data_IF_607560373475
#
_entry.id   IF_607560373475
#
_cell.length_a   1.000
_cell.length_b   1.000
_cell.length_c   1.000
_cell.angle_alpha   90.00
_cell.angle_beta   90.00
_cell.angle_gamma   90.00
#
_symmetry.space_group_name_H-M   'P 1'
#
loop_
_entity.id
_entity.type
_entity.pdbx_description
1 polymer ?
#
# COMPACT_ATOMS: atom_id res chain seq x y z
N UNK A 1 9.48 3.11 -28.43
CA UNK A 1 8.37 2.28 -27.96
C UNK A 1 8.00 2.50 -26.55
N UNK A 2 6.25 2.24 -26.12
CA UNK A 2 6.15 3.00 -24.96
C UNK A 2 6.56 1.78 -24.13
N UNK A 3 7.79 3.06 -22.78
CA UNK A 3 8.30 2.24 -21.66
C UNK A 3 6.99 1.00 -21.25
N UNK A 4 7.26 -0.11 -21.41
CA UNK A 4 6.36 -1.27 -20.33
C UNK A 4 6.48 -0.93 -19.17
N UNK A 5 5.68 -1.27 -18.38
CA UNK A 5 5.53 -1.63 -16.81
C UNK A 5 5.53 -3.09 -16.35
N UNK A 6 6.75 -3.62 -15.40
CA UNK A 6 7.26 -4.91 -15.15
C UNK A 6 5.78 -5.28 -14.20
N UNK A 7 5.94 -6.65 -14.65
CA UNK A 7 4.83 -7.33 -13.53
C UNK A 7 5.66 -8.40 -12.84
N UNK A 8 5.53 -7.86 -11.55
CA UNK A 8 6.86 -9.02 -10.59
C UNK A 8 5.42 -10.13 -10.55
N UNK A 9 6.27 -11.04 -10.88
CA UNK A 9 5.94 -12.58 -10.59
C UNK A 9 6.98 -13.40 -9.09
N UNK A 10 6.46 -13.43 -8.42
CA UNK A 10 7.14 -13.94 -6.99
C UNK A 10 6.28 -15.78 -6.75
N UNK A 11 6.87 -16.03 -5.71
CA UNK A 11 6.44 -17.56 -5.12
C UNK A 11 6.54 -18.00 -4.00
N UNK A 12 5.62 -19.24 -3.48
CA UNK A 12 5.60 -18.55 -2.04
C UNK A 12 6.29 -18.89 -1.08
N UNK A 13 7.87 -19.29 -1.18
CA UNK A 13 9.38 -18.81 -0.98
C UNK A 13 9.77 -17.55 -0.69
N UNK A 14 8.90 -16.69 -1.21
CA UNK A 14 9.36 -15.36 -1.04
C UNK A 14 8.45 -14.18 -0.59
N UNK A 15 8.07 -15.16 0.40
CA UNK A 15 6.78 -14.35 0.74
C UNK A 15 6.98 -14.50 2.62
N UNK A 16 6.95 -13.18 3.20
CA UNK A 16 7.37 -12.99 4.08
C UNK A 16 5.68 -13.45 5.31
N UNK A 17 5.79 -14.26 6.42
CA UNK A 17 4.65 -14.66 6.74
C UNK A 17 4.25 -13.41 7.89
N UNK A 18 3.49 -12.90 7.55
CA UNK A 18 2.95 -11.67 8.57
C UNK A 18 1.24 -11.74 8.33
N UNK A 19 1.14 -12.29 9.26
CA UNK A 19 -0.30 -11.95 9.90
C UNK A 19 -1.49 -11.60 9.91
N UNK A 20 -1.67 -10.99 8.28
CA UNK A 20 -2.59 -9.48 8.27
C UNK A 20 -4.15 -10.24 8.42
N UNK A 21 -4.86 -9.12 9.47
CA UNK A 21 -6.35 -8.64 9.86
C UNK A 21 -6.94 -7.91 8.65
N UNK A 22 -7.66 -8.56 7.90
CA UNK A 22 -8.47 -7.88 7.25
C UNK A 22 -8.67 -8.60 5.52
N UNK A 23 -10.06 -8.68 5.14
CA UNK A 23 -10.92 -8.84 4.24
C UNK A 23 -10.43 -9.27 2.93
N UNK A 24 -9.54 -8.37 2.84
CA UNK A 24 -8.31 -8.33 1.14
C UNK A 24 -7.23 -8.63 1.24
N UNK A 25 -6.20 -9.45 0.51
CA UNK A 25 -5.36 -10.40 0.85
C UNK A 25 -4.29 -9.67 0.54
N UNK A 26 -3.45 -9.54 1.14
CA UNK A 26 -2.32 -8.40 1.62
C UNK A 26 -0.73 -9.81 1.82
N UNK A 27 0.46 -9.80 1.31
CA UNK A 27 1.26 -10.75 1.25
C UNK A 27 2.73 -9.58 1.69
N UNK A 28 3.35 -9.53 2.04
CA UNK A 28 4.62 -8.93 2.81
C UNK A 28 6.00 -10.24 1.61
N UNK A 29 6.61 -9.62 0.75
CA UNK A 29 7.42 -10.63 -0.05
C UNK A 29 9.18 -9.92 -0.14
N UNK A 30 9.85 -10.15 -0.24
CA UNK A 30 11.78 -9.64 -0.51
C UNK A 30 11.91 -10.13 -1.79
N UNK A 31 12.30 -9.15 -2.66
CA UNK A 31 13.08 -9.21 -4.12
C UNK A 31 14.34 -8.27 -3.77
N UNK A 32 15.28 -9.18 -3.47
CA UNK A 32 16.38 -8.79 -3.54
C UNK A 32 16.55 -7.81 -1.93
N UNK A 33 17.11 -7.17 -1.87
CA UNK A 33 17.21 -6.39 -0.67
C UNK A 33 15.71 -5.46 -0.23
N UNK A 34 15.05 -5.50 -0.90
CA UNK A 34 13.69 -4.37 -0.78
C UNK A 34 12.71 -5.34 -0.46
N UNK A 35 12.13 -4.78 0.48
CA UNK A 35 10.58 -5.10 0.93
C UNK A 35 9.03 -4.79 0.42
N UNK A 36 8.54 -5.73 0.14
CA UNK A 36 7.30 -4.90 -0.82
C UNK A 36 6.06 -5.82 -0.24
N UNK A 37 4.99 -4.90 -0.48
CA UNK A 37 4.16 -5.16 -0.02
C UNK A 37 2.59 -5.63 -1.19
N UNK A 38 2.61 -6.81 -1.34
CA UNK A 38 1.27 -7.23 -2.41
C UNK A 38 0.04 -7.39 -2.05
N UNK A 39 -0.53 -6.62 -2.53
CA UNK A 39 -2.14 -6.10 -2.73
C UNK A 39 -2.51 -7.04 -3.76
N UNK A 40 -3.42 -8.11 -3.22
CA UNK A 40 -4.47 -8.55 -4.65
C UNK A 40 -5.48 -8.23 -4.88
N UNK A 41 -5.86 -7.62 -5.95
CA UNK A 41 -6.68 -6.43 -7.12
C UNK A 41 -7.50 -7.68 -7.01
N UNK A 42 -8.48 -6.67 -7.13
CA UNK A 42 -10.19 -7.46 -7.18
C UNK A 42 -10.43 -7.36 -8.78
N UNK A 43 -10.92 -8.90 -9.30
CA UNK A 43 -11.40 -8.65 -10.40
C UNK A 43 -12.37 -7.96 -11.51
N UNK A 44 -11.94 -7.66 -12.37
CA UNK A 44 -12.42 -6.39 -13.15
C UNK A 44 -12.54 -5.20 -12.52
N UNK A 45 -11.85 -4.55 -11.40
CA UNK A 45 -12.12 -3.38 -10.84
C UNK A 45 -11.38 -2.28 -11.21
N UNK A 46 -10.17 -2.85 -11.85
CA UNK A 46 -8.63 -1.98 -12.10
C UNK A 46 -7.97 -1.30 -10.85
N UNK A 47 -8.24 -1.59 -9.76
CA UNK A 47 -7.51 -1.18 -8.60
C UNK A 47 -5.88 -1.81 -8.75
N UNK A 48 -5.47 -2.18 -9.31
CA UNK A 48 -4.02 -2.88 -9.75
C UNK A 48 -3.04 -1.48 -10.66
N UNK A 49 -3.75 -1.65 -11.77
CA UNK A 49 -3.60 -0.32 -12.71
C UNK A 49 -3.85 1.31 -11.79
N UNK A 50 -5.10 1.37 -11.01
CA UNK A 50 -5.30 2.78 -10.75
C UNK A 50 -4.16 2.84 -9.30
N UNK A 51 -4.01 2.06 -8.76
CA UNK A 51 -2.54 2.20 -7.68
C UNK A 51 -1.00 2.62 -8.50
N UNK A 52 -1.04 1.37 -9.82
CA UNK A 52 0.31 2.11 -10.43
C UNK A 52 0.56 3.26 -11.30
N UNK A 53 -0.67 3.82 -11.63
CA UNK A 53 -1.33 4.99 -12.18
C UNK A 53 -0.83 6.24 -11.05
N UNK A 54 -0.93 6.23 -10.00
CA UNK A 54 -1.44 7.05 -9.13
C UNK A 54 0.04 7.17 -8.66
N UNK A 55 0.85 6.12 -8.53
CA UNK A 55 2.29 6.33 -8.31
C UNK A 55 3.17 6.80 -8.99
N UNK A 56 2.92 6.92 -10.26
CA UNK A 56 3.57 7.35 -11.70
C UNK A 56 3.16 8.34 -11.73
N UNK A 57 1.93 8.92 -11.48
CA UNK A 57 1.58 10.19 -11.58
C UNK A 57 2.60 11.42 -10.23
N UNK A 58 2.19 10.73 -9.24
CA UNK A 58 3.21 10.96 -8.09
C UNK A 58 4.71 11.16 -8.17
N UNK A 59 5.49 10.32 -8.49
CA UNK A 59 7.12 10.20 -9.30
C UNK A 59 7.05 11.64 -10.29
N UNK A 60 6.18 11.70 -11.38
CA UNK A 60 6.44 13.09 -12.19
C UNK A 60 5.93 14.19 -11.78
N UNK A 61 5.22 14.36 -10.49
CA UNK A 61 4.76 15.99 -9.82
C UNK A 61 6.14 15.69 -8.65
N UNK A 62 6.88 14.92 -8.15
CA UNK A 62 8.30 15.13 -7.31
C UNK A 62 7.29 14.88 -5.86
N UNK A 63 6.15 14.15 -6.27
CA UNK A 63 5.41 13.92 -4.65
C UNK A 63 5.85 12.37 -4.38
N UNK A 64 6.31 12.92 -2.72
CA UNK A 64 6.28 11.84 -1.95
C UNK A 64 5.99 11.06 -1.99
N UNK A 65 5.65 9.63 -2.47
CA UNK A 65 4.77 8.17 -2.28
C UNK A 65 5.28 7.24 -2.67
N UNK A 66 4.82 6.19 -2.32
CA UNK A 66 5.23 4.67 -2.43
C UNK A 66 5.53 4.66 -3.67
N UNK A 67 7.12 3.64 -4.14
CA UNK A 67 6.63 3.47 -5.56
C UNK A 67 5.67 1.96 -5.58
N UNK A 68 4.80 1.97 -6.63
CA UNK A 68 4.15 1.02 -6.72
C UNK A 68 4.75 0.21 -8.26
N UNK A 69 4.37 -0.85 -8.42
CA UNK A 69 4.48 -2.22 -9.50
C UNK A 69 3.34 -2.78 -9.59
N UNK A 70 3.11 -3.16 -10.60
CA UNK A 70 2.33 -4.41 -10.97
C UNK A 70 2.87 -5.94 -10.62
N UNK A 71 1.68 -6.38 -10.18
CA UNK A 71 2.29 -8.13 -9.48
C UNK A 71 1.56 -9.20 -9.66
N UNK A 72 1.72 -10.41 -9.76
CA UNK A 72 1.16 -11.52 -9.82
C UNK A 72 1.49 -12.47 -9.01
N UNK A 73 0.61 -13.06 -8.00
CA UNK A 73 0.97 -14.26 -7.36
C UNK A 73 0.09 -15.16 -7.39
N UNK A 74 0.84 -16.62 -7.50
CA UNK A 74 -0.25 -17.42 -7.76
C UNK A 74 -1.77 -18.06 -8.99
N UNK A 75 -1.14 -16.87 -10.15
CA UNK A 75 -2.29 -16.53 -11.13
C UNK A 75 -2.82 -15.32 -10.73
N UNK A 76 -2.83 -14.86 -9.60
CA UNK A 76 -3.91 -13.58 -9.13
C UNK A 76 -3.41 -12.64 -9.36
N UNK A 77 -3.80 -11.59 -9.58
CA UNK A 77 -3.43 -10.15 -10.33
C UNK A 77 -3.37 -9.29 -8.96
N UNK A 78 -2.81 -7.98 -9.06
CA UNK A 78 -2.27 -7.35 -8.19
C UNK A 78 -1.56 -6.35 -8.28
N UNK A 79 -0.24 -5.64 -7.36
CA UNK A 79 -0.38 -4.23 -7.20
C UNK A 79 1.11 -4.92 -6.58
N UNK A 80 2.46 -4.55 -6.36
CA UNK A 80 3.21 -4.54 -5.01
C UNK A 80 3.45 -3.15 -4.55
N UNK A 81 3.34 -2.45 -3.21
CA UNK A 81 3.84 -0.93 -2.83
C UNK A 81 5.07 -1.65 -1.99
N UNK A 82 6.62 -0.94 -2.50
CA UNK A 82 8.09 -0.85 -2.11
C UNK A 82 7.98 -0.30 -0.40
N UNK A 83 8.53 -0.85 0.16
CA UNK A 83 8.42 -0.21 1.85
C UNK A 83 8.96 0.97 1.97
N UNK A 84 8.99 1.80 1.99
CA UNK A 84 9.69 2.73 2.63
C UNK A 84 9.76 2.73 4.07
N UNK A 85 9.96 1.92 4.89
CA UNK A 85 9.90 2.25 6.28
C UNK A 85 11.41 0.71 6.67
N UNK A 86 12.46 1.65 6.84
CA UNK A 86 13.53 0.70 7.50
C UNK A 86 13.68 0.29 9.24
N UNK A 87 13.01 -0.68 9.34
CA UNK A 87 13.06 -1.07 10.75
C UNK A 87 14.86 -1.39 11.38
N UNK A 88 16.01 -1.07 10.70
CA UNK A 88 16.98 -0.89 11.41
C UNK A 88 17.19 0.02 11.59
N UNK A 89 16.37 1.70 11.39
CA UNK A 89 16.45 3.34 11.28
C UNK A 89 15.15 3.03 12.23
N UNK A 90 14.77 2.16 13.34
CA UNK A 90 13.40 2.03 14.24
C UNK A 90 12.23 2.97 13.48
N UNK A 91 12.03 3.03 12.42
CA UNK A 91 11.16 3.48 12.20
C UNK A 91 9.28 2.79 12.06
N UNK A 92 8.51 3.10 12.64
CA UNK A 92 7.50 2.59 12.94
C UNK A 92 6.55 3.45 11.73
N UNK A 93 5.69 2.21 10.75
CA UNK A 93 4.61 3.49 10.23
C UNK A 93 3.19 3.39 10.62
N UNK A 94 2.71 4.56 11.25
CA UNK A 94 1.71 4.32 11.84
C UNK A 94 0.81 5.41 10.69
N UNK A 95 -0.49 4.69 10.99
CA UNK A 95 -1.84 4.67 9.82
C UNK A 95 -2.47 6.41 10.23
N UNK A 96 -2.47 7.39 9.30
CA UNK A 96 -2.83 8.39 9.64
C UNK A 96 -4.13 8.61 10.51
N UNK A 97 -5.25 7.16 10.30
CA UNK A 97 -6.30 7.26 11.33
C UNK A 97 -5.72 7.24 12.99
N UNK A 98 -4.57 6.26 12.91
CA UNK A 98 -4.42 6.27 14.28
C UNK A 98 -3.83 7.39 14.75
N UNK A 99 -2.93 8.10 14.36
CA UNK A 99 -2.24 9.75 14.67
C UNK A 99 -4.04 10.24 15.12
N UNK A 100 -5.11 10.08 14.02
CA UNK A 100 -6.30 11.25 14.26
C UNK A 100 -7.27 11.02 15.86
N UNK A 101 -7.30 9.58 15.10
CA UNK A 101 -7.72 8.48 17.04
C UNK A 101 -6.90 9.04 18.47
N UNK A 102 -5.93 9.82 18.36
CA UNK A 102 -5.34 10.15 19.07
C UNK A 102 -5.30 11.46 20.17
N UNK A 103 -5.14 12.51 18.48
CA UNK A 103 -5.73 13.59 18.79
C UNK A 103 -7.10 14.86 19.04
N UNK A 104 -7.95 13.98 18.01
CA UNK A 104 -9.63 14.61 17.76
C UNK A 104 -10.58 13.87 19.31
N UNK A 105 -10.73 14.79 20.09
CA UNK A 105 -11.64 14.51 21.06
C UNK A 105 -13.15 13.68 20.89
N UNK A 106 -13.57 12.71 20.58
CA UNK A 106 -14.70 12.20 20.25
C UNK A 106 -14.40 11.31 18.82
N UNK A 107 -13.32 10.80 17.98
CA UNK A 107 -12.85 9.84 17.27
C UNK A 107 -13.24 8.70 17.54
N UNK A 108 -14.86 8.00 16.68
CA UNK A 108 -15.00 6.56 16.63
C UNK A 108 -13.84 5.63 16.01
N UNK A 109 -12.88 4.76 16.51
CA UNK A 109 -11.86 3.97 16.16
C UNK A 109 -12.57 2.61 15.56
N UNK A 110 -13.91 2.52 16.14
CA UNK A 110 -14.90 1.29 15.52
C UNK A 110 -15.70 2.14 14.04
N UNK A 111 -15.57 2.84 13.20
CA UNK A 111 -16.37 3.53 11.92
C UNK A 111 -15.34 2.83 11.04
N UNK A 112 -15.40 2.32 9.95
CA UNK A 112 -15.16 1.59 8.92
C UNK A 112 -15.28 2.24 7.62
N UNK A 113 -16.91 3.11 7.57
CA UNK A 113 -16.99 4.02 6.54
C UNK A 113 -17.69 5.31 6.72
N UNK A 114 -17.66 6.16 5.99
CA UNK A 114 -18.09 7.68 5.98
C UNK A 114 -17.71 8.87 7.08
N UNK A 115 -16.16 8.64 7.15
CA UNK A 115 -15.25 9.07 8.01
C UNK A 115 -15.02 10.36 7.01
N UNK A 116 -16.38 11.27 7.04
CA UNK A 116 -15.68 12.97 6.62
C UNK A 116 -14.87 13.78 7.74
N UNK A 117 -14.18 13.28 8.16
CA UNK A 117 -13.37 13.96 9.16
C UNK A 117 -12.20 14.59 8.75
N UNK A 118 -11.83 14.03 7.80
CA UNK A 118 -10.53 14.52 7.08
C UNK A 118 -10.74 16.06 5.95
N UNK A 119 -11.27 16.96 6.75
CA UNK A 119 -11.26 18.72 6.37
C UNK A 119 -9.99 19.01 6.76
N UNK A 120 -9.91 20.25 5.49
CA UNK A 120 -8.62 21.36 6.06
C UNK A 120 -8.47 21.51 6.64
N UNK A 121 -9.77 22.29 7.89
CA UNK A 121 -10.03 22.63 8.95
C UNK A 121 -8.77 21.78 10.13
N UNK A 122 -9.03 20.54 10.25
CA UNK A 122 -8.25 19.88 11.02
C UNK A 122 -6.87 19.77 10.67
N UNK A 123 -6.29 20.83 11.21
CA UNK A 123 -4.68 21.40 10.88
C UNK A 123 -3.92 20.46 11.27
N UNK A 124 -3.26 19.21 11.00
CA UNK A 124 -2.07 18.61 11.38
C UNK A 124 -0.94 19.63 10.56
#
# INVERSE_FOLDING_TARGET
MPDTYPIFQFDAVDLERDETLGNKVKYWFRRGDERWLYKEGRENTGEDWSEKLGSEIASLLDIPAARVELAEYAGKRGCASLSFVNPKEGALLIHGNEVLAGQVLGYDKDKVFHQSDHTLDNKI
#
